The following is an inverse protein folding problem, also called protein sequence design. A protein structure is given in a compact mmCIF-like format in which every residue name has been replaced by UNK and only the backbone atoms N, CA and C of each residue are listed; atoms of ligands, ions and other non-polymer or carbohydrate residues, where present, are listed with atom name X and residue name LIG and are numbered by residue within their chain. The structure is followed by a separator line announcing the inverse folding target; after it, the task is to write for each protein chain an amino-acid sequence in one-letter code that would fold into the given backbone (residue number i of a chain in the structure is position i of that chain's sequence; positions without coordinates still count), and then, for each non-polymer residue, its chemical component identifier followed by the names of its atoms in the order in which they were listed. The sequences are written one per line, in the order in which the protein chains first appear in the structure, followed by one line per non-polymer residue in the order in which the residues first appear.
data_IF_435398682823
#
_entry.id   IF_435398682823
#
_cell.length_a   1.000
_cell.length_b   1.000
_cell.length_c   1.000
_cell.angle_alpha   90.00
_cell.angle_beta   90.00
_cell.angle_gamma   90.00
#
_symmetry.space_group_name_H-M   'P 1'
#
loop_
_entity.id
_entity.type
_entity.pdbx_description
1 polymer ?
#
# COMPACT_ATOMS: atom_id res chain seq x y z
N UNK A 1 27.96 10.51 -42.41
CA UNK A 1 28.26 10.57 -40.88
C UNK A 1 27.33 10.16 -39.95
N UNK A 2 26.52 9.26 -39.83
CA UNK A 2 25.70 9.00 -38.67
C UNK A 2 26.07 9.61 -37.66
N UNK A 3 24.90 10.18 -36.85
CA UNK A 3 25.64 10.66 -35.38
C UNK A 3 26.17 9.28 -34.73
N UNK A 4 26.95 8.78 -34.05
CA UNK A 4 26.87 7.98 -32.99
C UNK A 4 26.21 8.36 -31.64
N UNK A 5 24.81 7.58 -31.62
CA UNK A 5 24.00 7.89 -30.66
C UNK A 5 25.04 7.20 -29.54
N UNK A 6 25.08 7.82 -28.23
CA UNK A 6 26.02 7.57 -27.05
C UNK A 6 24.72 6.15 -26.29
N UNK A 7 25.29 4.70 -26.55
CA UNK A 7 24.14 4.31 -25.43
C UNK A 7 23.76 4.41 -24.48
N UNK A 8 22.30 4.76 -24.00
CA UNK A 8 21.57 4.84 -22.86
C UNK A 8 21.09 3.59 -22.32
N UNK A 9 21.67 4.01 -21.00
CA UNK A 9 21.66 3.17 -19.85
C UNK A 9 20.57 3.67 -18.71
N UNK A 10 19.79 2.93 -18.24
CA UNK A 10 19.07 3.12 -17.42
C UNK A 10 19.63 2.52 -15.72
N UNK A 11 19.38 2.92 -14.87
CA UNK A 11 19.48 3.00 -13.07
C UNK A 11 18.63 3.73 -12.57
N UNK A 12 17.65 2.57 -12.13
CA UNK A 12 16.85 2.79 -10.92
C UNK A 12 17.17 2.23 -9.57
N UNK A 13 17.12 3.37 -8.73
CA UNK A 13 17.18 2.85 -7.24
C UNK A 13 15.50 3.03 -6.15
N UNK A 14 15.70 2.27 -5.31
CA UNK A 14 14.46 2.09 -4.91
C UNK A 14 12.88 2.13 -5.46
N UNK A 15 12.72 1.38 -6.72
CA UNK A 15 11.78 1.71 -7.21
C UNK A 15 10.65 0.49 -6.80
N UNK A 16 9.62 1.22 -6.77
CA UNK A 16 8.22 0.18 -6.66
C UNK A 16 7.89 -0.38 -7.37
N UNK A 17 8.42 -1.46 -7.98
CA UNK A 17 8.40 -2.01 -9.55
C UNK A 17 6.46 -2.42 -9.80
N UNK A 18 6.04 -3.39 -8.68
CA UNK A 18 5.03 -3.83 -9.06
C UNK A 18 3.82 -2.86 -7.87
N UNK A 19 4.38 -1.62 -7.56
CA UNK A 19 3.79 -0.86 -5.91
C UNK A 19 4.05 -1.58 -4.67
N UNK A 20 3.56 -0.83 -4.34
CA UNK A 20 3.74 -1.04 -2.58
C UNK A 20 2.59 -1.24 -1.84
N UNK A 21 2.28 -2.56 -0.89
CA UNK A 21 1.37 -2.23 0.34
C UNK A 21 1.46 -1.81 1.11
N UNK A 22 2.41 -0.94 1.47
CA UNK A 22 2.59 0.17 2.24
C UNK A 22 1.53 1.40 2.16
N UNK A 23 1.10 1.20 0.40
CA UNK A 23 -0.06 2.42 0.20
C UNK A 23 -1.06 2.43 1.11
N UNK A 24 -1.86 0.76 1.01
CA UNK A 24 -2.64 0.22 1.55
C UNK A 24 -2.72 0.81 3.20
N UNK A 25 -1.56 0.59 4.09
CA UNK A 25 -1.43 0.99 4.89
C UNK A 25 -1.40 2.25 5.51
N UNK A 26 -0.85 3.35 4.56
CA UNK A 26 -1.23 4.89 4.71
C UNK A 26 -2.36 5.18 4.56
N UNK A 27 -3.62 4.31 3.62
CA UNK A 27 -4.43 4.86 3.67
C UNK A 27 -5.60 4.51 4.79
N UNK A 28 -4.98 3.80 5.48
CA UNK A 28 -5.69 3.63 6.97
C UNK A 28 -5.10 3.82 7.96
N UNK A 29 -3.99 4.07 8.38
CA UNK A 29 -3.01 4.80 9.51
C UNK A 29 -2.60 6.16 9.31
N UNK A 30 -2.72 6.37 7.99
CA UNK A 30 -1.62 7.59 7.74
C UNK A 30 0.13 7.03 7.68
N UNK A 31 0.76 8.26 7.16
CA UNK A 31 2.12 8.37 7.07
C UNK A 31 2.61 8.66 8.92
N UNK A 32 3.87 8.15 8.77
CA UNK A 32 4.55 7.84 10.28
C UNK A 32 5.29 8.95 9.70
N UNK A 33 6.12 9.64 11.57
CA UNK A 33 7.01 10.61 11.42
C UNK A 33 7.05 11.84 10.58
N UNK A 34 7.67 12.55 9.85
CA UNK A 34 7.56 13.82 9.69
C UNK A 34 7.08 14.09 8.94
N UNK A 35 6.68 12.79 7.65
CA UNK A 35 6.11 13.17 6.24
C UNK A 35 4.64 12.96 6.73
N UNK A 36 4.18 12.10 7.67
CA UNK A 36 2.87 13.01 7.90
C UNK A 36 2.39 13.90 8.20
N UNK A 37 2.82 14.77 8.29
CA UNK A 37 2.80 16.42 8.25
C UNK A 37 2.44 16.68 6.76
N UNK A 38 3.10 15.85 5.75
CA UNK A 38 2.46 16.73 4.27
C UNK A 38 1.73 15.48 4.19
N UNK A 39 1.43 14.02 4.11
CA UNK A 39 0.92 13.45 3.20
C UNK A 39 -0.20 13.25 3.99
N UNK A 40 -0.59 13.39 5.20
CA UNK A 40 -1.62 12.88 6.15
C UNK A 40 -0.87 12.29 7.14
N UNK A 41 -1.99 12.54 8.40
CA UNK A 41 -1.31 11.44 9.61
C UNK A 41 -2.53 10.33 9.69
N UNK A 42 -3.22 10.52 9.15
CA UNK A 42 -4.47 9.41 9.50
C UNK A 42 -4.83 8.97 8.19
N UNK A 43 -6.00 8.33 8.40
CA UNK A 43 -6.89 7.59 7.36
C UNK A 43 -7.42 9.21 6.22
N UNK A 44 -8.40 9.92 7.17
CA UNK A 44 -8.86 11.04 6.92
C UNK A 44 -8.07 12.13 5.92
N UNK A 45 -7.42 12.70 6.05
CA UNK A 45 -6.35 13.34 5.47
C UNK A 45 -5.44 12.32 4.51
N UNK A 46 -4.83 11.44 4.68
CA UNK A 46 -4.64 10.47 3.54
C UNK A 46 -5.57 10.32 2.38
N UNK A 47 -6.71 9.83 2.48
CA UNK A 47 -7.79 9.53 2.00
C UNK A 47 -8.06 10.81 0.57
N UNK A 48 -7.90 12.17 1.70
CA UNK A 48 -8.95 13.19 1.47
C UNK A 48 -7.42 13.93 -0.35
N UNK A 49 -6.30 13.49 -0.12
CA UNK A 49 -5.40 13.35 -0.87
C UNK A 49 -5.01 12.57 -2.03
N UNK A 50 -4.90 10.79 -1.10
CA UNK A 50 -4.39 10.11 -2.02
C UNK A 50 -5.59 9.58 -2.96
N UNK A 51 -6.70 9.40 -2.50
CA UNK A 51 -8.06 9.19 -3.83
C UNK A 51 -8.26 10.32 -5.05
N UNK A 52 -7.77 11.18 -4.77
CA UNK A 52 -7.73 11.93 -6.24
C UNK A 52 -6.13 12.34 -6.97
N UNK A 53 -5.05 11.37 -6.95
CA UNK A 53 -3.68 12.07 -6.87
C UNK A 53 -3.63 10.44 -7.70
N UNK A 54 -3.78 11.01 -8.91
CA UNK A 54 -3.82 9.49 -10.12
C UNK A 54 -1.75 9.07 -9.92
N UNK A 55 -0.80 9.48 -9.30
CA UNK A 55 0.45 9.11 -9.14
C UNK A 55 0.47 8.06 -8.35
N UNK A 56 -0.42 8.68 -7.27
CA UNK A 56 -0.49 8.07 -5.58
C UNK A 56 -1.37 6.41 -5.84
N UNK A 57 -2.37 6.45 -6.65
CA UNK A 57 -3.30 5.42 -6.96
C UNK A 57 -1.93 4.58 -7.94
N UNK A 58 -1.43 5.10 -8.72
CA UNK A 58 -0.35 4.05 -9.50
C UNK A 58 0.46 3.05 -8.70
N UNK A 59 0.91 3.74 -7.49
CA UNK A 59 1.50 2.96 -6.56
C UNK A 59 1.35 1.76 -5.74
N UNK A 60 -0.50 1.77 -5.82
CA UNK A 60 -0.96 0.58 -5.67
C UNK A 60 -0.46 -0.51 -5.77
N UNK A 61 -0.88 -1.61 -4.89
CA UNK A 61 -0.06 -3.05 -5.88
C UNK A 61 -0.59 -3.39 -7.00
N UNK A 62 -0.02 -3.68 -8.33
CA UNK A 62 -0.59 -3.78 -9.83
C UNK A 62 -1.17 -5.44 -9.27
N UNK A 63 -1.28 -5.27 -10.76
CA UNK A 63 -2.30 -7.17 -11.43
C UNK A 63 -0.49 -7.87 -11.33
N UNK A 64 0.88 -7.61 -11.32
CA UNK A 64 1.71 -8.18 -11.48
C UNK A 64 2.68 -8.08 -9.89
N UNK A 65 2.26 -7.76 -9.06
CA UNK A 65 2.14 -7.59 -7.27
C UNK A 65 2.34 -9.11 -7.16
N UNK A 66 3.47 -8.88 -6.66
CA UNK A 66 3.79 -10.49 -5.90
C UNK A 66 4.34 -10.66 -4.16
N UNK A 67 4.11 -10.92 -3.45
CA UNK A 67 4.62 -11.19 -1.89
C UNK A 67 5.96 -11.68 -1.91
N UNK A 68 7.24 -11.74 -1.10
CA UNK A 68 8.39 -11.98 -1.21
C UNK A 68 8.15 -13.86 -1.48
N UNK A 69 6.90 -14.18 -0.75
CA UNK A 69 6.73 -15.34 -1.03
C UNK A 69 5.34 -15.74 -1.97
N UNK A 70 5.92 -16.05 -3.63
CA UNK A 70 5.44 -15.60 -4.59
C UNK A 70 3.82 -16.32 -4.31
N UNK A 71 2.93 -14.99 -4.16
CA UNK A 71 1.34 -14.58 -3.30
C UNK A 71 0.95 -13.46 -3.87
N UNK A 72 0.15 -13.62 -4.71
CA UNK A 72 -0.95 -12.20 -5.05
C UNK A 72 -1.40 -11.81 -3.76
N UNK A 73 -2.23 -12.89 -2.76
CA UNK A 73 -3.01 -12.25 -2.01
C UNK A 73 -1.81 -11.34 -0.59
N UNK A 74 -1.51 -9.99 -1.07
CA UNK A 74 -0.77 -9.37 -0.56
C UNK A 74 -2.09 -9.12 0.79
N UNK A 75 -3.49 -9.03 0.82
CA UNK A 75 -3.93 -8.11 1.86
C UNK A 75 -4.93 -9.34 2.61
N UNK A 76 -4.58 -9.78 3.86
CA UNK A 76 -5.44 -11.00 4.94
C UNK A 76 -5.86 -10.20 6.66
N UNK A 77 -6.33 -11.07 6.50
CA UNK A 77 -7.29 -10.91 8.05
C UNK A 77 -6.95 -12.36 8.52
N UNK A 78 -6.59 -12.43 9.97
CA UNK A 78 -5.96 -13.10 10.65
C UNK A 78 -7.23 -13.37 11.88
N UNK A 79 -8.17 -14.08 12.06
CA UNK A 79 -9.15 -14.10 12.69
C UNK A 79 -8.78 -14.82 14.03
N UNK A 80 -9.84 -14.70 14.90
CA UNK A 80 -9.43 -15.13 16.66
C UNK A 80 -9.25 -16.47 16.59
N UNK A 81 -9.53 -17.47 16.04
CA UNK A 81 -9.39 -18.70 15.76
C UNK A 81 -7.72 -18.92 15.00
N UNK A 82 -6.70 -17.72 14.91
CA UNK A 82 -5.57 -17.77 14.19
C UNK A 82 -5.51 -18.03 12.52
N UNK A 83 -6.88 -18.43 12.51
CA UNK A 83 -6.84 -19.14 10.56
C UNK A 83 -6.84 -17.42 9.81
N UNK A 84 -5.83 -17.65 8.74
CA UNK A 84 -5.57 -16.57 7.35
C UNK A 84 -6.73 -16.80 6.43
N UNK A 85 -6.95 -15.64 5.93
CA UNK A 85 -8.00 -15.77 5.17
C UNK A 85 -7.78 -14.06 4.31
N UNK A 86 -7.11 -14.77 2.75
CA UNK A 86 -7.04 -13.42 2.16
C UNK A 86 -8.39 -12.58 1.56
N UNK A 87 -8.46 -11.40 2.19
CA UNK A 87 -9.20 -10.06 1.86
C UNK A 87 -9.20 -10.09 0.50
N UNK A 88 -8.48 -10.51 -0.90
CA UNK A 88 -8.36 -9.97 -1.95
C UNK A 88 -9.00 -11.57 -2.84
N UNK A 89 -9.04 -12.57 -2.19
CA UNK A 89 -9.34 -13.77 -3.42
C UNK A 89 -10.39 -13.96 -4.32
N UNK A 90 -11.03 -13.06 -3.96
CA UNK A 90 -12.07 -12.75 -5.14
C UNK A 90 -11.38 -11.94 -6.13
N UNK A 91 -10.41 -11.52 -6.11
CA UNK A 91 -9.93 -9.96 -6.97
C UNK A 91 -8.40 -10.72 -7.60
N UNK A 92 -7.54 -11.88 -8.15
CA UNK A 92 -6.85 -12.28 -8.82
C UNK A 92 -6.20 -11.07 -9.74
N UNK A 93 -5.13 -10.88 -10.06
CA UNK A 93 -4.60 -10.02 -11.17
C UNK A 93 -5.33 -8.81 -11.25
N UNK A 94 -5.48 -9.05 -12.93
CA UNK A 94 -5.89 -7.62 -13.09
C UNK A 94 -7.38 -7.35 -12.16
N UNK A 95 -8.11 -8.51 -11.70
CA UNK A 95 -8.95 -8.14 -11.09
C UNK A 95 -9.16 -7.08 -9.54
N UNK A 96 -7.44 -6.73 -9.19
CA UNK A 96 -7.20 -5.86 -8.19
C UNK A 96 -7.88 -4.79 -8.47
N UNK A 97 -7.92 -4.05 -9.78
CA UNK A 97 -8.85 -2.85 -9.87
C UNK A 97 -10.33 -2.58 -9.52
N UNK A 98 -10.73 -3.93 -9.21
CA UNK A 98 -12.56 -3.88 -8.95
C UNK A 98 -12.06 -3.81 -7.57
N UNK A 99 -10.87 -4.76 -6.52
CA UNK A 99 -11.40 -4.21 -5.47
C UNK A 99 -11.02 -3.07 -4.79
N UNK A 100 -10.00 -2.15 -5.41
CA UNK A 100 -9.35 -0.99 -5.15
C UNK A 100 -10.70 -0.21 -5.27
N UNK A 101 -11.93 -0.22 -6.65
CA UNK A 101 -13.10 0.55 -6.61
C UNK A 101 -13.95 0.40 -5.44
N UNK A 102 -13.76 -0.93 -5.40
CA UNK A 102 -15.09 -1.10 -3.88
C UNK A 102 -14.82 -0.17 -2.56
N UNK A 103 -15.64 0.58 -2.44
CA UNK A 103 -15.62 1.70 -1.24
C UNK A 103 -16.67 1.05 -0.19
N UNK A 104 -17.12 -0.19 0.16
CA UNK A 104 -18.45 -0.37 1.23
C UNK A 104 -17.59 -1.33 1.99
N UNK A 105 -16.25 -2.40 1.56
CA UNK A 105 -15.82 -3.12 2.45
C UNK A 105 -15.44 -1.87 3.51
N UNK A 106 -15.07 -2.96 4.78
CA UNK A 106 -14.55 -2.36 6.32
C UNK A 106 -12.74 -2.29 5.94
N UNK A 107 -12.50 -2.86 5.05
CA UNK A 107 -10.84 -3.44 4.22
C UNK A 107 -10.97 -2.55 2.99
N UNK A 108 -11.83 -1.94 2.56
CA UNK A 108 -11.23 -1.05 1.26
C UNK A 108 -10.90 -0.45 1.10
N UNK A 109 -9.99 0.15 0.48
CA UNK A 109 -8.50 1.42 0.38
C UNK A 109 -8.78 2.06 0.98
N UNK A 110 -10.23 2.74 0.37
CA UNK A 110 -11.03 4.06 0.81
C UNK A 110 -12.49 3.81 1.27
N UNK A 111 -13.13 4.01 2.56
CA UNK A 111 -14.71 4.26 2.64
C UNK A 111 -15.16 5.27 1.84
N UNK A 112 -16.58 5.16 1.28
CA UNK A 112 -17.22 6.23 0.32
C UNK A 112 -17.61 7.52 1.54
N UNK A 113 -17.30 7.38 2.96
CA UNK A 113 -17.22 8.46 3.70
C UNK A 113 -16.24 9.46 3.55
N UNK A 114 -14.87 8.64 3.44
CA UNK A 114 -13.43 9.29 3.45
C UNK A 114 -13.35 10.35 1.74
N UNK A 115 -14.07 9.37 0.82
CA UNK A 115 -13.58 9.83 0.20
C UNK A 115 -14.85 10.83 -0.76
N UNK A 116 -15.38 11.19 0.07
CA UNK A 116 -17.03 11.82 -0.17
C UNK A 116 -16.69 13.33 0.89
N UNK A 117 -15.79 13.19 1.49
CA UNK A 117 -15.73 14.78 2.53
C UNK A 117 -15.83 16.14 1.61
N UNK A 118 -16.65 17.01 2.77
CA UNK A 118 -16.96 18.01 1.82
C UNK A 118 -18.05 18.63 0.79
N UNK A 119 -18.74 17.55 0.18
CA UNK A 119 -19.62 17.18 -0.75
C UNK A 119 -20.82 16.28 0.01
N UNK A 120 -21.05 15.86 1.07
CA UNK A 120 -21.36 15.00 2.15
C UNK A 120 -23.07 15.10 1.88
N UNK A 121 -23.57 16.64 1.39
CA UNK A 121 -24.84 16.91 1.31
C UNK A 121 -25.32 16.75 0.52
N UNK A 122 -24.69 16.91 -0.98
CA UNK A 122 -25.38 16.70 -1.97
C UNK A 122 -25.08 15.38 -3.20
N UNK A 123 -26.25 14.30 -2.86
CA UNK A 123 -25.88 13.38 -3.36
C UNK A 123 -25.24 13.28 -5.15
N UNK A 124 -25.70 14.01 -5.84
CA UNK A 124 -25.17 14.30 -6.50
C UNK A 124 -23.35 14.51 -7.07
N UNK A 125 -23.24 15.39 -6.36
CA UNK A 125 -21.74 15.81 -5.75
C UNK A 125 -20.82 14.06 -5.92
N UNK A 126 -21.70 13.80 -4.37
CA UNK A 126 -20.81 12.76 -4.36
C UNK A 126 -20.81 11.28 -5.22
N UNK A 127 -22.05 11.42 -5.49
CA UNK A 127 -21.62 10.49 -7.30
C UNK A 127 -20.90 10.60 -8.63
N UNK A 128 -20.78 12.23 -8.54
CA UNK A 128 -19.26 12.63 -9.33
C UNK A 128 -18.02 12.09 -8.92
N UNK A 129 -18.09 12.69 -7.32
CA UNK A 129 -16.71 12.09 -6.72
C UNK A 129 -16.43 10.86 -6.62
N UNK A 130 -17.34 9.73 -6.73
CA UNK A 130 -17.01 8.74 -6.71
C UNK A 130 -16.90 7.84 -8.08
N UNK A 131 -17.40 8.47 -8.88
CA UNK A 131 -17.06 8.00 -10.46
C UNK A 131 -16.11 8.55 -10.95
N UNK A 132 -14.96 9.38 -10.50
CA UNK A 132 -13.92 10.22 -10.65
C UNK A 132 -13.21 9.60 -9.84
N UNK A 133 -13.62 8.85 -8.56
CA UNK A 133 -12.19 8.02 -8.36
C UNK A 133 -12.05 6.81 -8.91
N UNK A 134 -13.31 5.92 -9.24
CA UNK A 134 -13.41 4.87 -10.38
C UNK A 134 -12.47 5.11 -11.50
N UNK A 135 -12.71 6.47 -12.16
CA UNK A 135 -12.00 6.53 -13.23
C UNK A 135 -10.43 6.49 -13.28
N UNK A 136 -10.20 7.12 -11.92
CA UNK A 136 -8.77 7.38 -11.95
C UNK A 136 -8.28 5.89 -11.38
N UNK A 137 -8.75 4.77 -11.06
CA UNK A 137 -8.51 3.22 -10.48
C UNK A 137 -7.89 2.80 -12.02
N UNK A 138 -8.91 2.85 -13.05
CA UNK A 138 -9.20 2.39 -14.23
C UNK A 138 -8.37 3.17 -15.04
N UNK A 139 -7.98 4.05 -14.77
CA UNK A 139 -6.66 4.78 -15.64
C UNK A 139 -5.02 4.03 -14.71
N UNK A 140 -5.15 3.66 -13.30
CA UNK A 140 -4.07 3.39 -13.02
C UNK A 140 -3.91 1.86 -13.38
N UNK A 141 -5.03 1.37 -13.58
CA UNK A 141 -5.00 -0.06 -14.48
C UNK A 141 -4.28 -0.19 -15.78
N UNK A 142 -4.87 0.76 -16.33
CA UNK A 142 -4.30 0.88 -17.59
C UNK A 142 -2.51 1.65 -18.15
N UNK A 143 -2.58 2.34 -16.82
CA UNK A 143 -0.80 2.73 -16.98
C UNK A 143 -0.22 1.43 -16.79
N UNK A 144 -0.65 0.62 -15.70
CA UNK A 144 0.00 -0.98 -15.68
C UNK A 144 0.28 -1.96 -16.88
N UNK A 145 -0.92 -1.89 -17.17
CA UNK A 145 -0.85 -3.02 -18.66
C UNK A 145 -0.14 -2.12 -19.61
N UNK A 146 0.11 -1.18 -19.56
CA UNK A 146 1.34 -0.36 -20.42
C UNK A 146 2.47 -1.06 -20.33
N UNK A 147 2.79 -0.10 -18.50
CA UNK A 147 4.34 -0.31 -18.28
C UNK A 147 4.66 -1.73 -17.65
N UNK A 148 3.73 -2.43 -17.06
CA UNK A 148 4.30 -3.50 -16.68
C UNK A 148 4.92 -4.34 -17.32
N UNK A 149 6.16 -4.73 -16.75
CA UNK A 149 7.14 -5.77 -17.10
C UNK A 149 7.99 -5.06 -18.18
N UNK A 150 8.08 -4.04 -18.05
CA UNK A 150 8.66 -3.10 -19.65
C UNK A 150 9.83 -2.52 -18.89
N UNK A 151 11.33 -2.83 -19.40
CA UNK A 151 12.48 -2.33 -18.64
C UNK A 151 13.28 -1.55 -20.19
N UNK A 152 14.19 -0.88 -20.14
CA UNK A 152 14.82 -0.54 -21.21
C UNK A 152 15.98 -1.77 -20.76
N UNK A 153 16.43 -2.29 -22.09
CA UNK A 153 17.40 -3.33 -22.61
C UNK A 153 18.44 -3.18 -21.25
N UNK A 154 19.24 -1.94 -21.48
CA UNK A 154 20.43 -2.25 -20.12
C UNK A 154 19.75 -1.65 -19.09
N UNK A 155 19.18 -2.09 -17.91
CA UNK A 155 18.80 -1.65 -17.18
C UNK A 155 19.38 -2.22 -15.95
N UNK A 156 19.69 -1.52 -14.53
CA UNK A 156 20.11 -1.96 -13.65
C UNK A 156 19.53 -1.44 -12.27
N UNK A 157 18.80 -2.44 -11.56
CA UNK A 157 17.73 -1.72 -10.31
C UNK A 157 18.78 -1.84 -9.14
N UNK A 158 18.98 -0.93 -8.56
CA UNK A 158 19.30 -1.55 -6.99
C UNK A 158 18.04 -1.08 -6.01
N UNK A 159 17.84 -2.37 -5.10
CA UNK A 159 16.92 -2.20 -4.18
C UNK A 159 17.52 -2.46 -2.47
N UNK A 160 16.63 -2.16 -1.62
CA UNK A 160 16.94 -2.55 -0.09
C UNK A 160 16.59 -3.97 -0.22
N UNK A 161 17.43 -4.86 0.38
CA UNK A 161 17.28 -6.17 1.60
C UNK A 161 16.83 -6.07 2.93
N UNK A 162 17.18 -4.69 3.63
CA UNK A 162 17.73 -4.52 5.30
C UNK A 162 16.61 -4.68 6.08
N UNK A 163 16.93 -5.85 6.82
CA UNK A 163 15.68 -6.18 7.47
C UNK A 163 15.53 -5.75 8.73
N UNK A 164 16.26 -4.53 8.96
CA UNK A 164 16.34 -3.72 10.18
C UNK A 164 15.33 -2.74 9.61
N UNK A 165 14.77 -2.19 8.48
CA UNK A 165 14.05 -1.58 7.98
C UNK A 165 12.49 -1.81 7.11
N UNK A 166 11.59 -2.79 8.02
CA UNK A 166 10.49 -3.50 7.65
C UNK A 166 9.84 -2.89 7.26
N UNK A 167 9.19 -3.24 5.79
CA UNK A 167 8.14 -2.75 4.70
C UNK A 167 6.69 -3.67 4.80
N UNK A 168 5.91 -3.45 4.41
CA UNK A 168 4.65 -3.62 4.51
C UNK A 168 4.74 -4.79 2.89
N UNK A 169 5.58 -6.18 2.87
CA UNK A 169 5.55 -6.74 1.94
C UNK A 169 3.30 -7.41 1.80
N UNK A 170 2.82 -7.82 2.91
CA UNK A 170 1.89 -7.95 3.14
C UNK A 170 1.32 -7.23 4.72
N UNK A 171 0.04 -6.84 4.34
CA UNK A 171 -0.70 -6.11 4.99
C UNK A 171 -1.79 -7.15 5.49
N UNK A 172 -1.83 -7.23 6.93
CA UNK A 172 -2.16 -8.39 7.85
C UNK A 172 -3.20 -7.15 8.75
N UNK A 173 -4.61 -7.77 8.20
CA UNK A 173 -5.61 -6.93 9.77
C UNK A 173 -5.61 -8.45 10.60
N UNK A 174 -5.55 -8.05 12.44
CA UNK A 174 -5.46 -8.86 13.12
C UNK A 174 -6.82 -8.67 13.83
N UNK A 175 -7.61 -9.96 13.78
CA UNK A 175 -8.72 -9.95 14.68
C UNK A 175 -8.60 -10.03 16.19
N UNK A 176 -9.21 -9.08 17.01
CA UNK A 176 -8.63 -9.35 18.39
C UNK A 176 -10.54 -9.07 18.95
N UNK A 177 -11.35 -10.03 19.02
CA UNK A 177 -12.18 -10.10 20.17
C UNK A 177 -13.17 -11.84 19.29
N UNK A 178 -14.80 -11.42 19.07
CA UNK A 178 -15.50 -12.72 19.08
C UNK A 178 -16.48 -12.34 17.64
N UNK A 179 -16.41 -11.07 17.00
CA UNK A 179 -17.84 -10.81 15.70
C UNK A 179 -17.78 -12.30 14.94
N UNK A 180 -18.96 -12.28 15.26
CA UNK A 180 -19.93 -13.82 14.31
C UNK A 180 -19.95 -13.49 12.94
N UNK A 181 -20.64 -14.49 12.03
CA UNK A 181 -20.62 -14.34 10.97
C UNK A 181 -19.35 -14.35 10.00
N UNK A 182 -19.28 -14.13 8.59
CA UNK A 182 -18.60 -14.11 7.49
C UNK A 182 -17.34 -12.52 7.53
N UNK A 183 -16.88 -12.35 7.48
CA UNK A 183 -15.90 -11.11 7.72
C UNK A 183 -16.02 -10.41 6.69
N UNK A 184 -16.72 -10.80 5.39
CA UNK A 184 -17.38 -9.65 4.28
C UNK A 184 -18.52 -8.59 4.70
N UNK A 185 -19.23 -9.53 5.75
CA UNK A 185 -20.42 -8.78 6.29
C UNK A 185 -20.08 -7.89 7.64
N UNK A 186 -18.97 -7.29 7.64
CA UNK A 186 -18.84 -6.82 9.17
C UNK A 186 -19.25 -5.39 8.72
N UNK A 187 -19.48 -4.64 9.60
CA UNK A 187 -19.68 -3.76 9.65
C UNK A 187 -19.15 -2.36 10.75
N UNK A 188 -18.32 -1.13 9.97
CA UNK A 188 -17.56 -0.65 11.23
C UNK A 188 -18.56 0.39 12.04
N UNK A 189 -18.17 -0.12 13.31
CA UNK A 189 -18.78 0.91 14.16
C UNK A 189 -18.12 2.11 15.50
N UNK A 190 -17.02 2.01 15.00
CA UNK A 190 -16.03 2.84 15.52
C UNK A 190 -14.30 2.75 14.41
N UNK A 191 -13.96 3.69 14.59
CA UNK A 191 -12.75 3.71 13.86
C UNK A 191 -11.93 5.33 14.45
N UNK A 192 -10.66 5.06 14.47
CA UNK A 192 -9.71 6.19 14.26
C UNK A 192 -9.11 7.05 13.23
N UNK A 193 -9.99 6.95 12.49
CA UNK A 193 -9.77 7.45 11.06
C UNK A 193 -9.83 9.01 11.10
N UNK A 194 -10.14 9.71 11.74
CA UNK A 194 -9.87 11.73 12.06
C UNK A 194 -8.90 11.29 13.52
N UNK A 195 -8.12 11.01 13.64
CA UNK A 195 -7.28 11.17 14.96
C UNK A 195 -6.62 12.53 15.03
N UNK A 196 -6.35 13.41 16.07
CA UNK A 196 -5.51 14.84 15.77
C UNK A 196 -4.30 14.35 15.78
N UNK A 197 -3.58 13.26 15.85
CA UNK A 197 -1.95 12.88 15.73
C UNK A 197 -2.34 11.83 15.26
N UNK A 198 -1.17 10.95 15.77
CA UNK A 198 -1.58 9.98 14.49
C UNK A 198 -2.24 8.93 14.87
N UNK A 199 -2.90 7.92 13.54
CA UNK A 199 -3.98 6.79 14.19
C UNK A 199 -3.32 5.57 13.85
N UNK A 200 -3.79 4.66 14.52
CA UNK A 200 -3.03 3.43 14.29
C UNK A 200 -4.07 2.22 13.20
N UNK A 201 -4.67 3.01 12.28
CA UNK A 201 -6.21 2.27 11.52
C UNK A 201 -7.23 1.03 12.47
N UNK A 202 -7.15 1.60 13.86
CA UNK A 202 -8.41 0.54 14.51
C UNK A 202 -8.94 0.94 14.23
N UNK A 203 -10.09 -0.17 14.19
CA UNK A 203 -11.11 -0.35 13.92
C UNK A 203 -12.03 -1.22 14.88
N UNK A 204 -13.71 -1.04 15.10
CA UNK A 204 -14.39 -1.81 15.85
C UNK A 204 -15.45 -2.32 15.11
N UNK A 205 -15.37 -3.49 14.43
CA UNK A 205 -16.22 -4.17 13.93
C UNK A 205 -17.68 -4.92 14.39
N UNK A 206 -18.54 -5.00 13.74
CA UNK A 206 -19.58 -6.03 14.07
C UNK A 206 -20.55 -6.82 13.21
N UNK A 207 -20.91 -8.00 13.02
CA UNK A 207 -21.77 -8.42 12.35
C UNK A 207 -23.19 -7.57 11.73
N UNK A 208 -23.14 -7.01 10.66
CA UNK A 208 -24.69 -6.38 10.31
C UNK A 208 -25.93 -6.83 10.89
N UNK A 209 -26.00 -8.31 11.07
CA UNK A 209 -27.31 -8.62 11.63
C UNK A 209 -27.40 -8.42 13.20
N UNK A 210 -26.10 -8.29 14.05
CA UNK A 210 -25.92 -7.42 15.24
C UNK A 210 -25.50 -6.14 15.57
N UNK A 211 -25.52 -5.29 14.28
CA UNK A 211 -25.57 -4.22 14.26
C UNK A 211 -26.68 -3.53 15.07
N UNK A 212 -27.96 -3.56 14.69
CA UNK A 212 -29.10 -3.65 15.43
C UNK A 212 -28.90 -3.27 16.81
N UNK A 213 -28.43 -4.50 17.08
CA UNK A 213 -28.52 -5.03 19.10
C UNK A 213 -27.50 -4.12 19.44
N UNK A 214 -26.32 -3.53 18.93
CA UNK A 214 -25.30 -2.93 19.27
C UNK A 214 -25.69 -1.37 19.15
N UNK A 215 -26.48 -0.73 18.24
CA UNK A 215 -27.02 0.00 18.75
C UNK A 215 -28.03 0.94 19.63
N UNK A 216 -28.50 -0.40 19.69
CA UNK A 216 -29.77 -0.72 21.12
C UNK A 216 -28.82 -0.77 22.25
N UNK A 217 -27.84 -0.87 22.40
CA UNK A 217 -27.01 -1.26 23.41
C UNK A 217 -25.87 -0.43 23.90
N UNK A 218 -25.30 0.61 22.66
CA UNK A 218 -24.73 1.53 22.98
C UNK A 218 -25.44 2.67 23.41
N UNK A 219 -27.18 3.01 22.93
CA UNK A 219 -27.85 3.97 23.22
C UNK A 219 -28.26 3.82 24.78
N UNK A 220 -28.38 2.36 24.93
CA UNK A 220 -29.08 2.43 26.60
C UNK A 220 -27.75 2.54 27.45
N UNK A 221 -26.57 2.17 27.17
CA UNK A 221 -25.31 2.49 27.72
C UNK A 221 -24.70 4.17 28.03
N UNK A 222 -25.12 5.01 26.65
CA UNK A 222 -24.83 5.97 26.84
C UNK A 222 -26.03 6.76 27.75
N UNK A 223 -27.23 6.38 28.24
CA UNK A 223 -28.27 6.94 29.17
C UNK A 223 -27.84 6.55 30.63
N UNK A 224 -27.14 5.28 30.58
CA UNK A 224 -26.65 5.22 31.87
C UNK A 224 -25.26 5.69 32.40
N UNK A 225 -24.16 6.40 31.16
CA UNK A 225 -23.34 6.81 31.81
C UNK A 225 -23.14 8.29 31.54
N UNK A 226 -24.49 8.93 31.82
CA UNK A 226 -24.54 10.09 32.17
C UNK A 226 -24.60 10.55 33.17
N UNK A 227 -23.99 9.54 34.76
CA UNK A 227 -23.70 9.75 35.51
C UNK A 227 -22.23 9.18 36.20
N UNK A 228 -21.35 8.00 34.93
CA UNK A 228 -20.71 7.76 35.42
C UNK A 228 -19.63 7.82 34.61
N UNK A 229 -18.12 8.32 34.66
CA UNK A 229 -17.75 8.90 33.37
C UNK A 229 -17.03 8.13 32.29
N UNK A 230 -16.96 8.58 31.10
CA UNK A 230 -16.62 7.74 29.73
C UNK A 230 -15.40 6.97 29.72
N UNK A 231 -15.85 5.45 30.36
CA UNK A 231 -14.94 4.05 30.12
C UNK A 231 -15.12 3.44 28.46
N UNK A 232 -14.03 3.19 27.96
CA UNK A 232 -14.43 2.66 27.17
C UNK A 232 -15.05 1.05 27.07
N UNK A 233 -16.22 0.83 25.57
CA UNK A 233 -17.16 -0.25 26.28
C UNK A 233 -16.25 -1.43 25.40
N UNK A 234 -15.36 -1.57 25.17
CA UNK A 234 -14.85 -2.34 24.27
C UNK A 234 -14.44 -3.37 25.55
N UNK A 235 -14.51 -4.85 24.98
CA UNK A 235 -15.06 -5.88 25.91
C UNK A 235 -15.96 -6.47 26.74
N UNK A 236 -16.97 -5.06 26.95
CA UNK A 236 -18.39 -5.47 27.99
C UNK A 236 -19.25 -5.78 26.93
N UNK A 237 -19.45 -5.56 25.21
CA UNK A 237 -20.28 -5.93 24.68
C UNK A 237 -20.26 -7.36 24.24
N UNK A 238 -20.54 -8.44 23.81
CA UNK A 238 -20.49 -9.73 23.15
C UNK A 238 -20.70 -9.07 21.60
N UNK A 239 -19.89 -9.79 20.63
CA UNK A 239 -19.96 -9.73 19.34
C UNK A 239 -19.63 -8.77 18.44
N UNK A 240 -18.25 -7.91 19.57
CA UNK A 240 -17.79 -7.11 18.50
C UNK A 240 -15.99 -7.68 18.75
N UNK A 241 -15.14 -7.18 17.42
CA UNK A 241 -14.19 -7.38 16.92
C UNK A 241 -13.36 -5.73 17.14
N UNK A 242 -12.11 -5.68 17.83
CA UNK A 242 -11.36 -4.84 17.32
C UNK A 242 -10.62 -5.68 15.93
N UNK A 243 -10.22 -4.47 15.06
CA UNK A 243 -9.09 -5.01 14.10
C UNK A 243 -8.26 -4.05 14.02
N UNK A 244 -6.72 -4.48 13.99
CA UNK A 244 -5.68 -3.82 14.22
C UNK A 244 -4.46 -4.44 12.85
N UNK A 245 -4.07 -3.11 12.25
CA UNK A 245 -3.47 -3.84 11.28
C UNK A 245 -1.75 -3.81 11.78
N UNK A 246 -1.48 -5.13 11.55
CA UNK A 246 -0.42 -5.85 12.28
C UNK A 246 1.05 -4.89 11.60
N UNK A 247 1.99 -4.73 12.44
CA UNK A 247 3.32 -3.93 12.14
C UNK A 247 4.02 -4.67 10.83
N UNK A 248 5.03 -3.81 9.51
CA UNK A 248 5.36 -5.25 8.82
C UNK A 248 6.50 -5.81 9.61
N UNK A 249 7.40 -6.85 8.45
CA UNK A 249 8.39 -7.61 9.19
C UNK A 249 9.08 -7.58 7.83
N UNK A 250 8.93 -7.26 6.42
CA UNK A 250 9.59 -7.39 5.17
C UNK A 250 10.88 -6.89 5.55
N UNK A 251 12.06 -7.63 5.48
CA UNK A 251 13.16 -6.82 4.52
C UNK A 251 12.93 -5.55 3.70
N UNK A 252 13.38 -4.14 3.52
CA UNK A 252 13.02 -3.05 2.37
C UNK A 252 13.82 -1.53 3.32
N UNK A 253 13.01 -1.08 2.24
CA UNK A 253 13.94 0.52 2.88
C UNK A 253 12.81 1.47 3.63
N UNK A 254 11.92 0.67 4.58
CA UNK A 254 10.56 1.49 5.42
C UNK A 254 9.43 1.58 4.14
N UNK A 255 9.29 1.46 3.23
CA UNK A 255 8.60 1.76 2.09
C UNK A 255 8.04 0.72 1.04
N UNK A 256 9.05 0.07 0.00
CA UNK A 256 9.47 -0.47 -0.65
C UNK A 256 10.16 -1.62 0.22
N UNK A 257 9.25 -3.39 0.37
CA UNK A 257 9.49 -4.54 0.60
C UNK A 257 10.49 -4.71 -0.48
N UNK A 258 11.44 -5.70 -0.32
CA UNK A 258 12.90 -6.05 -0.84
C UNK A 258 12.08 -7.10 -2.07
N UNK A 259 10.86 -7.58 -1.99
CA UNK A 259 10.08 -7.93 -3.16
C UNK A 259 10.10 -7.38 -4.57
N UNK A 260 9.54 -6.23 -4.08
CA UNK A 260 9.32 -5.24 -5.40
C UNK A 260 10.27 -4.88 -6.04
N UNK A 261 11.61 -4.98 -5.59
CA UNK A 261 12.83 -5.16 -6.20
C UNK A 261 13.44 -6.42 -6.56
N UNK A 262 13.81 -7.39 -5.85
CA UNK A 262 14.07 -8.57 -6.16
C UNK A 262 12.99 -9.62 -7.22
N UNK A 263 11.88 -9.22 -7.33
CA UNK A 263 10.75 -10.24 -8.22
C UNK A 263 10.78 -9.84 -9.84
N UNK A 264 11.02 -8.49 -9.37
CA UNK A 264 10.78 -7.19 -11.05
C UNK A 264 11.73 -8.23 -12.00
N UNK A 265 10.77 -8.36 -13.09
CA UNK A 265 11.41 -9.41 -14.53
C UNK A 265 10.84 -8.49 -15.17
N UNK A 266 11.99 -8.63 -16.33
CA UNK A 266 11.60 -7.82 -17.61
C UNK A 266 11.32 -8.85 -18.52
N UNK A 267 9.81 -8.36 -19.35
CA UNK A 267 10.06 -9.23 -20.45
C UNK A 267 10.69 -9.49 -21.66
N UNK A 268 11.60 -8.33 -21.68
CA UNK A 268 12.97 -8.51 -22.58
C UNK A 268 14.07 -9.45 -21.91
N UNK A 269 13.98 -9.49 -20.99
CA UNK A 269 15.53 -10.79 -19.97
C UNK A 269 16.59 -9.78 -19.89
N UNK A 270 16.76 -8.50 -20.30
CA UNK A 270 17.52 -7.96 -19.68
C UNK A 270 17.09 -7.01 -18.47
N UNK A 271 17.37 -7.01 -16.95
CA UNK A 271 17.51 -6.42 -15.95
C UNK A 271 18.34 -6.94 -15.02
N UNK A 272 19.03 -6.22 -14.68
CA UNK A 272 20.25 -6.97 -13.60
C UNK A 272 19.37 -5.89 -11.99
N UNK A 273 18.60 -6.72 -11.07
CA UNK A 273 18.55 -6.50 -9.74
C UNK A 273 19.34 -6.73 -9.09
N UNK A 274 20.06 -6.15 -8.16
CA UNK A 274 21.10 -5.77 -7.10
C UNK A 274 20.16 -5.45 -5.59
N UNK A 275 19.99 -6.49 -5.03
CA UNK A 275 19.85 -5.67 -3.60
C UNK A 275 20.70 -6.13 -2.54
N UNK A 276 20.69 -4.53 -1.81
CA UNK A 276 21.66 -4.02 -1.38
C UNK A 276 21.01 -4.08 0.47
N UNK A 277 21.79 -4.31 1.25
CA UNK A 277 22.10 -3.63 2.56
C UNK A 277 22.65 -2.29 2.66
N UNK A 278 21.18 -1.67 2.99
CA UNK A 278 21.16 0.34 2.81
C UNK A 278 20.99 0.33 4.47
N UNK A 279 22.10 1.71 5.00
CA UNK A 279 21.65 1.88 6.25
C UNK A 279 20.46 3.49 6.11
N UNK A 280 19.88 3.89 4.91
CA UNK A 280 19.54 4.80 4.76
C UNK A 280 17.72 4.32 4.32
N UNK A 281 16.60 5.25 4.59
CA UNK A 281 15.14 4.92 4.29
C UNK A 281 15.20 5.28 2.33
N UNK A 282 14.09 5.01 2.47
CA UNK A 282 13.87 5.10 0.88
C UNK A 282 14.02 6.33 0.40
N UNK A 283 13.99 7.54 1.36
CA UNK A 283 13.91 9.07 0.71
C UNK A 283 15.24 9.39 0.99
N UNK A 284 16.17 9.01 1.81
CA UNK A 284 17.30 9.15 1.63
C UNK A 284 17.74 7.95 0.97
N UNK A 285 17.23 7.15 0.11
CA UNK A 285 18.08 5.59 -0.48
C UNK A 285 19.73 5.77 -1.14
N UNK A 286 19.50 7.27 -2.06
CA UNK A 286 20.71 7.73 -2.69
C UNK A 286 21.58 8.24 -1.79
N UNK A 287 21.66 8.74 -0.48
CA UNK A 287 22.41 9.16 0.32
C UNK A 287 23.60 8.08 1.11
N UNK A 288 22.83 6.85 0.87
CA UNK A 288 23.53 6.10 1.09
C UNK A 288 24.98 5.66 0.81
N UNK A 289 25.95 5.47 1.17
CA UNK A 289 27.29 4.92 0.94
C UNK A 289 27.23 4.46 0.42
N UNK A 290 26.90 2.91 0.54
CA UNK A 290 27.28 1.71 -0.33
C UNK A 290 26.36 2.19 -1.73
N UNK A 291 24.85 2.10 -1.64
CA UNK A 291 24.40 2.76 -2.98
C UNK A 291 25.19 3.85 -3.86
N UNK A 292 25.33 4.46 -3.20
CA UNK A 292 26.19 5.90 -4.38
C UNK A 292 27.77 5.10 -4.74
N UNK A 293 28.39 4.30 -3.62
CA UNK A 293 29.66 3.52 -4.69
C UNK A 293 28.97 2.29 -5.75
N UNK A 294 28.06 1.77 -5.51
CA UNK A 294 27.59 0.64 -6.02
C UNK A 294 27.00 1.38 -7.62
N UNK A 295 26.60 2.25 -7.64
CA UNK A 295 26.05 3.05 -8.60
C UNK A 295 27.07 3.90 -9.31
N UNK A 296 28.02 4.15 -8.59
CA UNK A 296 29.43 4.91 -9.88
C UNK A 296 30.14 3.73 -10.23
N UNK A 297 30.23 2.45 -9.66
CA UNK A 297 31.28 1.37 -10.11
C UNK A 297 30.24 0.98 -11.37
N UNK A 298 29.15 0.91 -11.84
CA UNK A 298 28.60 0.63 -12.64
C UNK A 298 28.45 1.24 -13.74
N UNK A 299 28.13 2.51 -13.66
CA UNK A 299 28.69 3.81 -14.40
C UNK A 299 29.89 3.68 -14.90
N UNK A 300 30.89 3.40 -14.30
CA UNK A 300 31.90 2.88 -14.82
C UNK A 300 32.45 2.43 -15.47
N UNK A 301 31.66 0.93 -15.21
CA UNK A 301 32.10 -0.38 -16.19
C UNK A 301 31.41 0.01 -17.30
N UNK A 302 30.05 0.38 -17.71
CA UNK A 302 29.65 0.39 -18.49
C UNK A 302 30.32 2.07 -20.06
N UNK A 303 30.52 2.63 -19.12
CA UNK A 303 31.40 3.71 -19.66
C UNK A 303 32.36 2.90 -20.36
N UNK A 304 33.28 2.19 -19.75
CA UNK A 304 34.60 1.05 -20.12
C UNK A 304 34.69 0.37 -21.29
N UNK A 305 33.21 -0.08 -20.66
CA UNK A 305 32.46 -1.40 -21.95
C UNK A 305 32.00 -0.59 -23.46
N UNK A 306 31.20 0.63 -23.49
CA UNK A 306 30.85 1.61 -24.22
C UNK A 306 32.50 1.93 -25.05
N UNK A 307 33.37 2.74 -24.25
CA UNK A 307 34.59 2.41 -25.26
C UNK A 307 35.24 1.34 -26.05
N UNK A 308 35.34 0.32 -25.34
CA UNK A 308 36.06 -0.62 -25.58
C UNK A 308 35.13 -0.63 -27.02
N UNK A 309 34.12 -1.30 -26.81
CA UNK A 309 33.38 -1.44 -28.45
C UNK A 309 33.17 -0.80 -29.38
N UNK A 310 33.63 0.55 -29.45
CA UNK A 310 34.18 1.90 -30.07
C UNK A 310 35.12 1.33 -30.77
N UNK A 311 36.17 1.10 -29.92
CA UNK A 311 37.92 1.05 -30.60
C UNK A 311 37.72 -0.43 -31.17
N UNK A 312 37.15 -1.56 -30.94
CA UNK A 312 37.43 -2.60 -31.68
C UNK A 312 36.50 -2.60 -33.23
N UNK A 313 35.62 -1.24 -33.03
CA UNK A 313 34.87 -1.34 -34.65
C UNK A 313 35.85 -0.96 -35.36
N UNK A 314 36.85 -0.09 -35.50
CA UNK A 314 38.02 0.71 -35.89
C UNK A 314 39.13 -0.25 -36.48
N UNK A 315 38.94 -1.76 -37.23
CA UNK A 315 39.75 -2.26 -38.05
C UNK A 315 39.06 -2.47 -39.16
#
# INVERSE_FOLDING_TARGET
MGALIAPVFMIHGAMPTNGAATAYRNAHCGYDGGVGFVLGKNAAEVSAMLAFCQGGLELLPNHLYQTIQPDYKWLKLVDRHKKEHSLIDAYPREKIYDFYKTTSQWYSLFSDELISVGVEKIPRNIELVKKNYMRRIVAAGRFWSVLGGKFHNDTTMFYSENSEMPSYDVCIWLERGGCSGNYSSWEIISNDNHKWFFAAGNKEVVNKEEEKNYQAVKKASLRSSYWAGRESITGKIPGISLIELLPPWAGGDGTVPKGSGGDARSENGFLISIGLKVEEGHQTFFLDHQVSKEITSRIQEIVRESYKSKCQVVV
#
